data_IF_045620829200
#
_entry.id   IF_045620829200
#
_cell.length_a   1.000
_cell.length_b   1.000
_cell.length_c   1.000
_cell.angle_alpha   90.00
_cell.angle_beta   90.00
_cell.angle_gamma   90.00
#
_symmetry.space_group_name_H-M   'P 1'
#
loop_
_entity.id
_entity.type
_entity.pdbx_description
1 polymer ?
#
# COMPACT_ATOMS: atom_id res chain seq x y z
N UNK A 1 16.09 22.29 0.24
CA UNK A 1 14.82 22.00 -0.50
C UNK A 1 13.47 22.38 0.66
N UNK A 2 12.69 23.78 -0.22
CA UNK A 2 11.70 23.84 0.81
C UNK A 2 10.62 22.99 -0.10
N UNK A 3 9.55 22.20 1.04
CA UNK A 3 8.55 21.98 0.46
C UNK A 3 7.07 22.66 0.40
N UNK A 4 7.02 23.09 -0.91
CA UNK A 4 5.52 24.09 -1.41
C UNK A 4 4.79 23.16 -1.40
N UNK A 5 3.31 24.15 -0.67
CA UNK A 5 2.03 24.04 -0.05
C UNK A 5 0.93 23.51 -0.97
N UNK A 6 1.43 23.72 -2.58
CA UNK A 6 0.39 23.60 -3.51
C UNK A 6 0.09 22.60 -4.53
N UNK A 7 0.27 21.49 -3.89
CA UNK A 7 -0.41 20.12 -4.25
C UNK A 7 -1.30 20.08 -3.93
N UNK A 8 -2.93 20.16 -4.75
CA UNK A 8 -4.33 20.00 -4.95
C UNK A 8 -4.34 18.05 -5.25
N UNK A 9 -4.32 17.39 -3.86
CA UNK A 9 -4.26 15.95 -3.88
C UNK A 9 -6.09 15.68 -4.11
N UNK A 10 -6.28 15.22 -4.37
CA UNK A 10 -8.00 14.72 -4.53
C UNK A 10 -8.21 14.12 -3.86
N UNK A 11 -9.57 13.60 -2.91
CA UNK A 11 -9.67 12.17 -1.85
C UNK A 11 -10.17 11.00 -3.22
N UNK A 12 -10.07 10.05 -1.75
CA UNK A 12 -10.48 8.85 -3.06
C UNK A 12 -9.52 8.47 -4.26
N UNK A 13 -8.42 9.26 -3.89
CA UNK A 13 -7.14 9.09 -5.41
C UNK A 13 -5.62 8.36 -4.86
N UNK A 14 -5.21 7.24 -5.68
CA UNK A 14 -4.19 6.77 -5.25
C UNK A 14 -3.15 7.63 -6.18
N UNK A 15 -2.03 8.07 -5.65
CA UNK A 15 -1.20 8.65 -6.01
C UNK A 15 0.48 7.91 -5.88
N UNK A 16 0.95 7.42 -7.02
CA UNK A 16 2.23 7.04 -7.01
C UNK A 16 3.40 7.61 -7.31
N UNK A 17 4.05 7.95 -6.37
CA UNK A 17 5.17 9.07 -6.86
C UNK A 17 6.52 8.33 -6.75
N UNK A 18 7.11 9.13 -8.00
CA UNK A 18 8.51 8.49 -8.56
C UNK A 18 9.45 9.75 -8.18
N UNK A 19 10.67 9.15 -6.81
CA UNK A 19 11.32 9.69 -6.01
C UNK A 19 12.55 9.39 -7.22
N UNK A 20 12.76 9.08 -8.27
CA UNK A 20 14.13 8.87 -9.00
C UNK A 20 15.23 7.98 -8.22
N UNK A 21 15.59 8.03 -7.36
CA UNK A 21 16.54 7.66 -6.55
C UNK A 21 15.90 6.50 -5.47
N UNK A 22 16.34 5.82 -5.07
CA UNK A 22 16.23 5.09 -4.08
C UNK A 22 16.99 5.15 -3.12
N UNK A 23 16.66 6.38 -2.25
CA UNK A 23 17.05 6.83 -0.92
C UNK A 23 16.17 6.71 0.20
N UNK A 24 16.29 6.16 1.14
CA UNK A 24 15.21 6.08 2.48
C UNK A 24 15.73 7.54 2.77
N UNK A 25 16.22 8.39 3.18
CA UNK A 25 15.77 9.57 3.32
C UNK A 25 14.98 10.34 2.81
N UNK A 26 14.70 9.96 1.40
CA UNK A 26 13.87 10.93 0.47
C UNK A 26 12.52 10.07 0.50
N UNK A 27 12.46 8.84 1.07
CA UNK A 27 10.92 8.18 1.33
C UNK A 27 10.50 8.74 2.40
N UNK A 28 11.12 9.14 3.59
CA UNK A 28 11.17 9.40 5.22
C UNK A 28 10.12 11.32 4.51
N UNK A 29 11.20 11.61 3.92
CA UNK A 29 10.72 13.18 3.53
C UNK A 29 9.50 13.31 2.71
N UNK A 30 9.36 12.23 1.74
CA UNK A 30 7.81 12.53 0.78
C UNK A 30 7.10 11.88 1.99
N UNK A 31 6.96 10.90 2.36
CA UNK A 31 6.08 10.53 3.62
C UNK A 31 5.66 11.49 4.51
N UNK A 32 6.69 12.24 5.35
CA UNK A 32 6.30 13.14 6.38
C UNK A 32 5.52 14.45 5.72
N UNK A 33 5.87 14.76 4.44
CA UNK A 33 5.37 15.52 3.91
C UNK A 33 3.75 15.70 3.82
N UNK A 34 3.48 14.42 3.07
CA UNK A 34 2.07 13.81 2.79
C UNK A 34 1.66 13.97 4.05
N UNK A 35 1.61 13.49 5.16
CA UNK A 35 1.50 13.05 6.52
C UNK A 35 1.16 14.38 6.60
N UNK A 36 1.90 15.15 6.26
CA UNK A 36 1.49 16.85 6.99
C UNK A 36 0.22 17.36 6.21
N UNK A 37 0.49 17.17 4.99
CA UNK A 37 -0.16 18.01 4.39
C UNK A 37 -2.08 17.30 4.24
N UNK A 38 -1.93 16.17 4.89
CA UNK A 38 -3.42 15.57 4.92
C UNK A 38 -3.72 15.61 6.87
N UNK A 39 -2.88 15.20 7.51
CA UNK A 39 -3.28 15.58 8.99
C UNK A 39 -4.02 17.03 9.65
N UNK A 40 -4.09 17.59 8.41
CA UNK A 40 -5.09 18.74 8.81
C UNK A 40 -6.77 18.43 8.63
N UNK A 41 -6.76 17.58 7.02
CA UNK A 41 -7.96 16.86 6.61
C UNK A 41 -8.74 16.47 7.17
N UNK A 42 -8.59 15.61 8.70
CA UNK A 42 -9.47 14.61 8.78
C UNK A 42 -9.78 13.69 8.55
N UNK A 43 -8.72 13.03 7.49
CA UNK A 43 -9.09 12.05 6.92
C UNK A 43 -8.25 10.56 7.20
N UNK A 44 -8.74 9.48 7.12
CA UNK A 44 -7.42 8.27 6.92
C UNK A 44 -7.08 8.46 5.64
N UNK A 45 -5.44 8.06 6.25
CA UNK A 45 -4.68 8.00 4.78
C UNK A 45 -3.57 6.24 5.41
N UNK A 46 -3.09 6.67 3.60
CA UNK A 46 -1.95 4.88 3.91
C UNK A 46 -0.91 5.71 3.30
N UNK A 47 0.26 4.99 3.57
CA UNK A 47 1.33 4.75 2.69
C UNK A 47 1.67 3.92 2.70
N UNK A 48 2.89 3.49 1.52
CA UNK A 48 3.64 2.22 1.34
C UNK A 48 4.80 2.77 0.17
N UNK A 49 5.89 2.09 0.27
CA UNK A 49 7.12 2.46 -0.23
C UNK A 49 7.78 1.39 -0.92
N UNK A 50 8.27 0.94 -2.01
CA UNK A 50 9.16 0.17 -2.32
C UNK A 50 10.41 0.63 -3.77
N UNK A 51 11.13 0.29 -3.53
CA UNK A 51 12.43 0.52 -4.26
C UNK A 51 12.35 2.06 -4.72
N UNK A 52 12.51 2.87 -5.71
CA UNK A 52 12.08 4.52 -5.80
C UNK A 52 10.74 4.98 -5.91
N UNK A 53 9.87 4.60 -5.36
CA UNK A 53 8.14 4.48 -5.32
C UNK A 53 7.76 5.18 -4.20
N UNK A 54 7.13 6.02 -3.90
CA UNK A 54 6.07 6.05 -2.90
C UNK A 54 4.25 6.18 -3.10
N UNK A 55 3.77 5.21 -2.58
CA UNK A 55 2.85 5.18 -2.68
C UNK A 55 1.35 5.58 -1.41
N UNK A 56 0.29 6.40 -2.18
CA UNK A 56 0.20 7.09 -1.30
C UNK A 56 -1.85 7.04 -1.63
N UNK A 57 -2.74 7.01 -0.33
CA UNK A 57 -4.02 7.32 -0.87
C UNK A 57 -4.45 8.15 0.45
N UNK A 58 -5.71 8.77 0.14
CA UNK A 58 -6.49 9.45 1.82
C UNK A 58 -7.67 9.11 1.63
N UNK A 59 -8.75 9.16 2.18
CA UNK A 59 -10.11 8.93 2.35
C UNK A 59 -10.94 9.42 3.43
N UNK A 60 -11.84 9.43 3.53
CA UNK A 60 -13.17 9.64 4.66
C UNK A 60 -13.01 8.12 5.34
N UNK A 61 -13.58 7.00 4.48
CA UNK A 61 -13.89 5.63 4.60
C UNK A 61 -12.10 5.03 5.29
N UNK A 62 -12.41 3.50 5.65
CA UNK A 62 -10.96 2.82 5.97
C UNK A 62 -9.92 2.39 4.71
N UNK A 63 -8.70 3.15 4.94
CA UNK A 63 -7.96 2.88 3.66
C UNK A 63 -6.74 2.49 3.74
N UNK A 64 -6.01 1.52 3.64
CA UNK A 64 -5.01 0.62 3.29
C UNK A 64 -4.19 0.61 1.50
N UNK A 65 -3.04 0.95 1.44
CA UNK A 65 -2.36 1.14 0.30
C UNK A 65 -1.07 0.09 0.40
N UNK A 66 -0.55 -0.87 -0.14
CA UNK A 66 0.87 -1.51 -0.19
C UNK A 66 1.29 -1.73 -1.69
N UNK A 67 2.68 -1.56 -2.24
CA UNK A 67 3.36 -1.79 -3.26
C UNK A 67 4.42 -2.59 -2.67
N UNK A 68 5.04 -3.62 -3.78
CA UNK A 68 6.41 -4.58 -3.28
C UNK A 68 6.82 -4.59 -4.36
N UNK A 69 8.35 -4.40 -4.61
CA UNK A 69 9.10 -5.21 -6.16
C UNK A 69 9.17 -6.39 -5.62
N UNK A 70 8.56 -7.23 -7.24
CA UNK A 70 8.85 -8.53 -7.21
C UNK A 70 10.35 -8.69 -7.06
N UNK A 71 11.06 -9.44 -6.21
CA UNK A 71 12.79 -9.83 -6.08
C UNK A 71 12.67 -11.12 -5.71
N UNK A 72 12.79 -12.44 -7.22
CA UNK A 72 13.01 -13.18 -7.16
C UNK A 72 14.09 -14.15 -5.87
N UNK A 73 15.25 -12.69 -5.83
CA UNK A 73 16.14 -13.03 -4.71
C UNK A 73 15.76 -13.62 -3.38
N UNK A 74 14.75 -12.54 -2.78
CA UNK A 74 14.28 -12.89 -1.31
C UNK A 74 14.04 -14.45 -1.62
N UNK A 75 13.83 -14.76 0.14
CA UNK A 75 13.21 -15.92 0.48
C UNK A 75 11.86 -16.12 0.37
N UNK A 76 10.82 -16.22 -0.28
CA UNK A 76 9.65 -15.75 -0.33
C UNK A 76 8.75 -17.62 -0.11
N UNK A 77 9.58 -18.08 -0.87
CA UNK A 77 8.65 -19.64 -0.52
C UNK A 77 9.05 -19.94 1.43
N UNK A 78 9.65 -19.53 1.57
CA UNK A 78 10.31 -19.94 3.20
C UNK A 78 9.23 -18.67 4.04
N UNK A 79 9.23 -17.69 4.07
CA UNK A 79 8.72 -16.61 4.65
C UNK A 79 6.79 -16.86 4.63
N UNK A 80 6.40 -17.16 2.80
CA UNK A 80 5.31 -17.92 3.01
C UNK A 80 4.75 -18.91 3.68
N UNK A 81 5.74 -20.07 4.06
CA UNK A 81 5.77 -21.09 4.71
C UNK A 81 5.35 -20.44 6.23
N UNK A 82 5.97 -20.31 6.38
CA UNK A 82 6.36 -20.00 7.87
C UNK A 82 5.24 -19.15 8.70
N UNK A 83 4.28 -18.02 7.60
CA UNK A 83 4.04 -17.07 8.35
C UNK A 83 2.86 -16.62 7.85
N UNK A 84 2.25 -17.55 6.26
CA UNK A 84 0.85 -17.14 6.13
C UNK A 84 -0.02 -18.68 6.98
N UNK A 85 -1.13 -18.43 7.11
CA UNK A 85 -2.75 -18.75 7.08
C UNK A 85 -2.34 -19.97 6.25
N UNK A 86 -2.61 -21.11 6.86
CA UNK A 86 -2.53 -22.25 6.10
C UNK A 86 -2.79 -23.02 4.45
N UNK A 87 -4.06 -22.77 4.19
CA UNK A 87 -5.12 -22.46 2.86
C UNK A 87 -4.50 -21.52 2.16
N UNK A 88 -3.18 -20.37 2.41
CA UNK A 88 -2.14 -18.97 1.78
C UNK A 88 -1.04 -19.57 1.48
N UNK A 89 -0.38 -21.09 2.56
CA UNK A 89 0.91 -21.40 2.54
C UNK A 89 1.23 -21.73 1.52
N UNK A 90 -0.20 -22.62 1.11
CA UNK A 90 0.37 -23.42 -0.43
C UNK A 90 0.25 -22.25 -1.74
N UNK A 91 -0.75 -21.75 -1.70
CA UNK A 91 -0.50 -20.27 -2.85
C UNK A 91 0.21 -19.90 -3.12
N UNK A 92 0.66 -19.41 -1.68
CA UNK A 92 2.10 -18.06 -1.39
C UNK A 92 3.35 -18.99 -2.07
N UNK A 93 3.45 -19.95 -1.62
CA UNK A 93 4.97 -20.85 -1.59
C UNK A 93 5.36 -21.45 -3.17
N UNK A 94 4.14 -21.50 -4.31
CA UNK A 94 4.09 -21.95 -5.07
C UNK A 94 4.76 -21.04 -6.33
N UNK A 95 4.44 -19.96 -6.07
CA UNK A 95 4.41 -18.68 -6.96
C UNK A 95 4.55 -17.32 -6.62
N UNK A 96 6.24 -16.41 -7.37
CA UNK A 96 7.00 -15.37 -6.83
C UNK A 96 5.44 -14.49 -7.00
N UNK A 97 4.47 -14.46 -8.11
CA UNK A 97 3.54 -13.48 -8.26
C UNK A 97 2.39 -14.01 -7.05
N UNK A 98 2.19 -15.08 -6.66
CA UNK A 98 1.03 -15.66 -6.14
C UNK A 98 1.24 -14.44 -4.73
N UNK A 99 2.96 -15.20 -4.09
CA UNK A 99 3.20 -14.63 -2.87
C UNK A 99 3.69 -13.20 -2.77
N UNK A 100 3.74 -12.51 -3.73
CA UNK A 100 3.82 -10.96 -3.66
C UNK A 100 2.26 -10.19 -3.48
N UNK A 101 1.21 -11.22 -4.21
CA UNK A 101 -0.06 -10.47 -4.08
C UNK A 101 -0.88 -10.60 -2.79
N UNK A 102 -0.14 -11.75 -2.03
CA UNK A 102 -1.24 -12.29 -1.10
C UNK A 102 -0.35 -10.85 0.36
N UNK A 103 1.37 -11.10 0.10
CA UNK A 103 1.78 -9.87 1.06
C UNK A 103 1.24 -8.54 0.98
N UNK A 104 1.02 -8.34 -0.12
CA UNK A 104 0.62 -6.78 -0.54
C UNK A 104 -1.13 -6.04 0.09
N UNK A 105 -1.44 -7.56 -0.23
CA UNK A 105 -3.16 -7.92 0.57
C UNK A 105 -3.05 -7.93 1.88
N UNK A 106 -2.35 -8.37 2.28
CA UNK A 106 -1.98 -8.73 3.47
C UNK A 106 -1.48 -7.48 4.45
N UNK A 107 -0.27 -6.76 3.66
CA UNK A 107 -0.13 -5.37 4.44
C UNK A 107 -0.93 -4.63 4.20
N UNK A 108 -1.60 -4.04 3.13
CA UNK A 108 -2.90 -2.85 3.49
C UNK A 108 -4.40 -3.40 3.92
N UNK A 109 -4.42 -5.10 3.95
CA UNK A 109 -6.12 -4.38 5.33
C UNK A 109 -5.12 -4.52 6.91
N UNK A 110 -4.05 -4.57 7.07
CA UNK A 110 -3.38 -4.45 8.55
C UNK A 110 -3.51 -2.87 8.29
N UNK A 111 -3.09 -2.12 7.30
CA UNK A 111 -3.16 -0.60 7.15
C UNK A 111 -4.35 -0.29 7.32
N UNK A 112 -5.41 -0.62 6.90
CA UNK A 112 -7.01 -0.12 7.05
C UNK A 112 -7.41 -0.88 8.25
N UNK A 113 -7.26 -1.72 8.73
CA UNK A 113 -7.87 -1.84 10.01
C UNK A 113 -6.91 -1.37 11.29
N UNK A 114 -5.81 -1.30 10.92
CA UNK A 114 -4.83 -0.87 12.05
C UNK A 114 -5.34 -1.24 13.52
N UNK A 115 -5.68 -2.37 13.53
CA UNK A 115 -6.03 -2.84 14.90
C UNK A 115 -4.21 -3.01 15.71
N UNK A 116 -4.16 -2.59 16.99
CA UNK A 116 -2.68 -2.56 17.74
C UNK A 116 -2.03 -3.85 17.98
N UNK A 117 -3.31 -4.80 18.37
CA UNK A 117 -2.92 -6.14 18.87
C UNK A 117 -2.78 -7.09 17.57
N UNK A 118 -2.96 -7.10 16.66
CA UNK A 118 -3.10 -7.69 15.59
C UNK A 118 -1.65 -7.35 14.43
N UNK A 119 -1.34 -8.57 13.71
CA UNK A 119 -0.17 -8.35 12.67
C UNK A 119 -0.72 -8.57 11.55
N UNK A 120 0.19 -8.37 10.04
CA UNK A 120 -0.02 -8.26 8.65
C UNK A 120 -0.67 -10.24 8.46
N UNK A 121 -0.18 -10.51 9.62
CA UNK A 121 -0.04 -12.34 8.89
C UNK A 121 -1.38 -12.84 10.14
N UNK A 122 -1.90 -12.04 10.84
CA UNK A 122 -3.38 -12.51 11.49
C UNK A 122 -4.84 -12.45 10.27
N UNK A 123 -4.52 -11.78 8.99
CA UNK A 123 -5.68 -11.54 8.15
C UNK A 123 -5.90 -12.72 6.85
N UNK A 124 -6.75 -12.90 6.83
CA UNK A 124 -6.90 -14.16 6.10
C UNK A 124 -7.29 -13.27 4.42
N UNK A 125 -6.76 -13.08 3.68
CA UNK A 125 -6.18 -12.04 2.40
C UNK A 125 -6.43 -12.85 1.24
N UNK A 126 -6.85 -14.43 1.03
CA UNK A 126 -6.69 -14.99 -0.64
C UNK A 126 -8.58 -14.26 -0.90
N UNK A 127 -9.27 -14.39 -0.01
CA UNK A 127 -10.59 -14.24 -0.87
C UNK A 127 -10.62 -12.78 -0.98
N UNK A 128 -11.75 -12.19 -1.48
CA UNK A 128 -12.17 -10.58 -2.28
C UNK A 128 -13.83 -10.70 -2.63
N UNK A 129 -14.52 -9.99 -1.59
CA UNK A 129 -13.82 -9.36 -0.46
C UNK A 129 -13.70 -10.05 0.90
N UNK A 130 -13.26 -9.51 2.13
CA UNK A 130 -12.45 -10.00 3.41
C UNK A 130 -13.81 -9.88 4.56
N UNK A 131 -14.76 -10.49 4.97
CA UNK A 131 -14.96 -9.90 6.27
C UNK A 131 -14.31 -9.90 7.21
N UNK A 132 -14.14 -9.00 8.56
CA UNK A 132 -13.07 -8.64 9.47
C UNK A 132 -14.26 -7.58 10.37
N UNK A 133 -14.43 -8.10 11.43
CA UNK A 133 -15.40 -7.63 12.27
C UNK A 133 -16.76 -7.20 12.21
N UNK A 134 -17.48 -7.69 11.19
CA UNK A 134 -18.77 -7.10 10.71
C UNK A 134 -18.24 -6.43 9.39
N UNK A 135 -17.36 -5.90 8.92
CA UNK A 135 -17.18 -4.76 7.78
C UNK A 135 -16.30 -5.94 7.05
N UNK A 136 -16.84 -5.31 5.45
CA UNK A 136 -16.31 -6.17 4.47
C UNK A 136 -14.87 -5.40 3.64
N UNK A 137 -14.02 -5.50 3.38
CA UNK A 137 -13.10 -4.94 3.38
C UNK A 137 -12.57 -5.59 1.62
N UNK A 138 -12.69 -4.24 0.62
CA UNK A 138 -12.27 -4.65 -0.78
C UNK A 138 -10.71 -4.67 -1.16
N UNK A 139 -9.82 -5.53 -2.16
CA UNK A 139 -9.06 -5.06 -2.51
C UNK A 139 -9.03 -4.57 -4.39
N UNK A 140 -8.51 -3.57 -4.48
CA UNK A 140 -8.46 -3.08 -5.43
C UNK A 140 -6.87 -2.70 -6.34
N UNK A 141 -6.37 -4.13 -7.16
CA UNK A 141 -4.86 -3.93 -7.84
C UNK A 141 -4.86 -2.96 -9.12
N UNK A 142 -3.46 -2.57 -8.80
CA UNK A 142 -3.19 -1.76 -9.54
C UNK A 142 -2.23 -2.23 -10.84
N UNK A 143 -2.05 -2.26 -11.99
CA UNK A 143 -1.05 -2.86 -12.84
C UNK A 143 0.09 -2.23 -13.52
N UNK A 144 1.11 -2.59 -12.54
CA UNK A 144 2.45 -1.65 -12.33
C UNK A 144 3.94 -2.94 -12.67
N UNK A 145 4.26 -2.39 -13.71
CA UNK A 145 5.25 -3.84 -14.45
C UNK A 145 6.03 -3.18 -13.19
N UNK A 146 6.70 -5.13 -12.84
CA UNK A 146 7.37 -5.63 -11.46
C UNK A 146 7.19 -5.48 -10.36
N UNK A 147 6.10 -4.48 -10.02
CA UNK A 147 5.30 -4.26 -8.37
C UNK A 147 3.72 -5.42 -8.41
N UNK A 148 3.65 -5.49 -7.09
CA UNK A 148 2.52 -5.53 -6.83
C UNK A 148 2.27 -4.84 -5.76
N UNK A 149 1.11 -4.54 -6.06
CA UNK A 149 0.26 -3.17 -5.95
C UNK A 149 -1.52 -3.02 -5.49
N UNK A 150 -1.71 -2.52 -4.08
CA UNK A 150 -2.95 -2.95 -3.99
C UNK A 150 -3.27 -1.56 -3.03
N UNK A 151 -4.74 -1.19 -3.08
CA UNK A 151 -5.56 -1.04 -2.16
C UNK A 151 -6.51 -1.86 -1.53
N UNK A 152 -6.89 -1.56 0.23
CA UNK A 152 -7.77 -2.37 0.55
C UNK A 152 -8.69 -1.37 1.20
N UNK A 153 -10.11 -1.28 1.25
CA UNK A 153 -11.03 -0.32 1.45
C UNK A 153 -12.49 -1.12 2.43
N UNK A 154 -13.13 -0.48 3.07
CA UNK A 154 -14.08 -0.93 3.57
C UNK A 154 -15.11 0.02 3.24
N UNK A 155 -14.94 -0.06 1.64
CA UNK A 155 -16.07 0.27 0.49
C UNK A 155 -15.44 -0.75 -0.71
N UNK A 156 -16.67 -0.46 -1.74
CA UNK A 156 -16.47 -1.29 -2.74
C UNK A 156 -16.65 -0.39 -3.93
N UNK A 157 -14.81 0.78 -4.18
CA UNK A 157 -14.82 1.80 -4.70
C UNK A 157 -13.42 1.32 -5.52
N UNK A 158 -13.29 1.57 -6.58
CA UNK A 158 -12.34 1.49 -8.09
C UNK A 158 -11.39 3.46 -7.40
N UNK A 159 -10.21 3.22 -6.84
CA UNK A 159 -9.93 4.32 -6.75
C UNK A 159 -8.80 4.87 -8.45
N UNK A 160 -8.46 6.25 -8.57
CA UNK A 160 -8.01 6.23 -9.86
C UNK A 160 -6.68 6.27 -9.28
N UNK A 161 -5.55 5.66 -10.05
CA UNK A 161 -4.11 5.80 -10.26
C UNK A 161 -4.02 7.23 -10.46
N UNK A 162 -2.91 8.02 -10.25
CA UNK A 162 -2.24 9.29 -10.58
C UNK A 162 -0.91 8.57 -10.48
N UNK A 163 0.37 8.83 -11.26
CA UNK A 163 1.45 9.35 -11.15
C UNK A 163 2.47 9.93 -10.63
N UNK A 164 2.96 10.86 -10.14
CA UNK A 164 3.81 12.29 -9.95
C UNK A 164 5.56 11.47 -9.96
N UNK A 165 5.86 12.69 -10.39
CA UNK A 165 7.32 12.91 -9.81
C UNK A 165 7.63 13.31 -9.08
N UNK A 166 8.55 13.17 -8.08
CA UNK A 166 8.93 13.91 -6.77
C UNK A 166 8.66 15.19 -7.06
N UNK A 167 9.74 16.02 -8.25
CA UNK A 167 9.78 17.42 -8.70
C UNK A 167 8.66 17.74 -8.60
N UNK A 168 7.09 17.72 -9.22
CA UNK A 168 5.89 17.80 -8.86
C UNK A 168 5.20 18.17 -7.71
N UNK A 169 5.84 17.27 -6.26
CA UNK A 169 6.05 17.95 -4.95
C UNK A 169 6.38 18.86 -4.75
N UNK A 170 7.62 19.36 -5.60
CA UNK A 170 8.64 20.20 -4.51
C UNK A 170 8.47 21.72 -5.65
N UNK A 171 7.80 21.82 -6.87
CA UNK A 171 8.28 22.92 -7.84
C UNK A 171 9.71 23.78 -7.62
N UNK A 172 10.03 23.78 -8.97
CA UNK A 172 10.74 24.55 -9.41
C UNK A 172 11.49 25.72 -8.14
#
# INVERSE_FOLDING_TARGET
>A
MKLTKNINLLIDTVYLIDLKVNKKSQHEKCSLFLKTLIKRKRVNFSISHSENYVAFIYSKNKIGIDIEKRNAKNNWSEIAFKKFIDDEKSYGKNCIHKFYSLWVRKEAIFKAVNDPNKTMFDFYAKKNPVNINNECFYFNKYLFPGFAFVTCSNVNSKFKLIKLNINDLYNS
#
